data_IF_492519609249
#
_entry.id   IF_492519609249
#
_cell.length_a   1.000
_cell.length_b   1.000
_cell.length_c   1.000
_cell.angle_alpha   90.00
_cell.angle_beta   90.00
_cell.angle_gamma   90.00
#
_symmetry.space_group_name_H-M   'P 1'
#
loop_
_entity.id
_entity.type
_entity.pdbx_description
1 polymer ?
#
# COMPACT_ATOMS: atom_id res chain seq x y z
N UNK A 1 -30.24 9.03 -30.44
CA UNK A 1 -29.49 8.14 -29.79
C UNK A 1 -29.32 8.07 -28.66
N UNK A 2 -29.22 9.35 -27.70
CA UNK A 2 -28.85 9.53 -26.61
C UNK A 2 -29.40 9.53 -25.04
N UNK A 3 -31.08 9.99 -25.85
CA UNK A 3 -31.97 9.88 -25.07
C UNK A 3 -32.30 8.74 -24.04
N UNK A 4 -32.13 7.23 -24.50
CA UNK A 4 -32.71 6.01 -23.94
C UNK A 4 -31.77 6.52 -22.63
N UNK A 5 -30.62 6.78 -22.67
CA UNK A 5 -28.80 6.58 -22.01
C UNK A 5 -29.55 7.26 -20.22
N UNK A 6 -30.32 7.96 -20.14
CA UNK A 6 -30.50 8.43 -18.95
C UNK A 6 -32.03 8.34 -18.53
N UNK A 7 -32.65 7.37 -19.15
CA UNK A 7 -34.32 6.80 -18.60
C UNK A 7 -34.18 5.72 -17.67
N UNK A 8 -32.76 5.42 -17.34
CA UNK A 8 -32.83 4.43 -16.55
C UNK A 8 -31.80 4.62 -15.13
N UNK A 9 -31.33 5.60 -15.03
CA UNK A 9 -30.56 6.74 -13.81
C UNK A 9 -31.04 5.60 -12.18
N UNK A 10 -32.63 5.60 -12.24
CA UNK A 10 -32.97 5.65 -10.72
C UNK A 10 -32.98 3.98 -10.64
N UNK A 11 -32.93 2.82 -11.38
CA UNK A 11 -32.45 1.90 -10.98
C UNK A 11 -31.14 0.86 -10.62
N UNK A 12 -30.01 1.94 -10.74
CA UNK A 12 -28.67 1.59 -10.70
C UNK A 12 -28.30 2.70 -9.83
N UNK A 13 -29.37 3.14 -9.12
CA UNK A 13 -29.03 4.29 -8.07
C UNK A 13 -28.73 3.81 -6.79
N UNK A 14 -27.86 4.20 -5.72
CA UNK A 14 -27.43 3.79 -4.79
C UNK A 14 -28.82 3.42 -3.63
N UNK A 15 -29.81 4.47 -3.74
CA UNK A 15 -30.86 4.06 -3.09
C UNK A 15 -32.20 3.42 -3.51
N UNK A 16 -32.09 2.66 -4.44
CA UNK A 16 -33.16 1.71 -5.22
C UNK A 16 -32.31 0.36 -4.23
N UNK A 17 -30.51 0.28 -3.66
CA UNK A 17 -30.53 -0.82 -3.24
C UNK A 17 -30.55 -1.22 -1.71
N UNK A 18 -30.97 -2.43 -1.27
CA UNK A 18 -31.45 -3.17 -0.11
C UNK A 18 -30.59 -2.08 0.97
N UNK A 19 -30.55 -1.60 2.25
CA UNK A 19 -29.84 -1.02 3.01
C UNK A 19 -28.64 -1.88 3.29
N UNK A 20 -28.11 -3.21 3.55
CA UNK A 20 -27.02 -3.90 3.73
C UNK A 20 -25.80 -3.53 2.63
N UNK A 21 -26.87 -3.76 1.22
CA UNK A 21 -25.75 -3.74 0.06
C UNK A 21 -25.11 -2.20 0.15
N UNK A 22 -25.88 -1.34 0.28
CA UNK A 22 -25.27 0.09 -0.22
C UNK A 22 -24.41 0.77 0.93
N UNK A 23 -24.49 -0.41 2.41
CA UNK A 23 -23.41 0.11 3.25
C UNK A 23 -22.52 -0.37 3.15
N UNK A 24 -22.33 -1.82 2.48
CA UNK A 24 -21.09 -2.60 1.42
C UNK A 24 -20.20 -1.53 0.74
N UNK A 25 -21.24 -1.28 -0.59
CA UNK A 25 -20.44 -0.62 -1.20
C UNK A 25 -19.82 0.96 -0.50
N UNK A 26 -20.71 1.48 -0.31
CA UNK A 26 -20.24 2.86 -0.04
C UNK A 26 -18.68 2.94 1.17
N UNK A 27 -18.97 2.03 2.04
CA UNK A 27 -17.51 1.12 2.71
C UNK A 27 -16.50 0.70 1.75
N UNK A 28 -16.47 0.07 0.87
CA UNK A 28 -16.18 -0.27 -0.40
C UNK A 28 -15.48 0.67 -0.88
N UNK A 29 -16.10 1.84 -1.54
CA UNK A 29 -15.58 3.27 -2.36
C UNK A 29 -14.66 4.01 -1.23
N UNK A 30 -15.35 4.10 0.02
CA UNK A 30 -14.22 4.97 0.98
C UNK A 30 -12.63 4.47 1.12
N UNK A 31 -13.06 2.85 1.17
CA UNK A 31 -11.87 2.18 1.75
C UNK A 31 -10.73 2.97 0.23
N UNK A 32 -11.70 2.07 -0.80
CA UNK A 32 -10.95 2.54 -2.49
C UNK A 32 -9.69 3.95 -2.37
N UNK A 33 -10.90 4.95 -2.26
CA UNK A 33 -10.34 6.09 -2.41
C UNK A 33 -9.22 6.30 -1.10
N UNK A 34 -9.51 5.82 0.18
CA UNK A 34 -8.17 5.96 1.27
C UNK A 34 -7.08 5.06 0.61
N UNK A 35 -7.17 4.11 0.04
CA UNK A 35 -5.91 3.35 -0.22
C UNK A 35 -6.04 4.08 -1.36
N UNK A 36 -5.86 4.38 -2.86
CA UNK A 36 -5.43 5.09 -3.94
C UNK A 36 -4.40 6.18 -2.98
N UNK A 37 -5.31 7.01 -2.32
CA UNK A 37 -4.61 8.02 -1.87
C UNK A 37 -3.03 7.52 -0.79
N UNK A 38 -3.05 7.18 0.13
CA UNK A 38 -2.02 6.13 0.16
C UNK A 38 -1.04 5.32 -0.08
N UNK A 39 -1.26 5.01 -1.41
CA UNK A 39 -0.67 3.97 -2.25
C UNK A 39 0.25 5.17 -2.82
N UNK A 40 -0.26 6.39 -3.51
CA UNK A 40 0.28 7.55 -4.06
C UNK A 40 1.05 8.41 -3.39
N UNK A 41 0.78 8.96 -2.03
CA UNK A 41 1.48 9.96 -1.70
C UNK A 41 2.27 9.46 -0.69
N UNK A 42 2.46 8.16 0.31
CA UNK A 42 2.85 7.60 1.17
C UNK A 42 3.70 6.57 0.74
N UNK A 43 3.12 5.37 -0.47
CA UNK A 43 4.74 4.82 -0.64
C UNK A 43 5.20 5.49 -1.94
N UNK A 44 4.68 6.07 -2.83
CA UNK A 44 5.39 5.99 -3.92
C UNK A 44 6.16 7.65 -3.55
N UNK A 45 5.77 8.81 -2.77
CA UNK A 45 6.05 10.16 -3.05
C UNK A 45 6.21 10.38 -1.86
N UNK A 46 6.61 10.04 -0.65
CA UNK A 46 7.14 10.01 0.82
C UNK A 46 8.25 9.29 1.12
N UNK A 47 8.14 8.50 0.92
CA UNK A 47 9.43 7.18 1.42
C UNK A 47 10.48 7.71 0.09
N UNK A 48 10.03 7.62 -1.18
CA UNK A 48 11.08 7.49 -2.32
C UNK A 48 11.46 8.83 -1.67
N UNK A 49 10.95 9.90 -1.86
CA UNK A 49 11.89 11.41 -1.59
C UNK A 49 12.95 11.75 -0.31
N UNK A 50 11.94 11.21 0.65
CA UNK A 50 12.39 11.12 2.26
C UNK A 50 13.89 10.19 2.24
N UNK A 51 13.54 8.85 1.91
CA UNK A 51 14.80 7.94 2.17
C UNK A 51 15.92 8.93 1.12
N UNK A 52 16.07 9.52 -0.15
CA UNK A 52 16.89 10.08 -1.23
C UNK A 52 17.57 10.90 -0.16
N UNK A 53 16.57 12.04 0.48
CA UNK A 53 17.21 12.80 1.35
C UNK A 53 18.23 12.53 2.80
N UNK A 54 17.70 11.49 2.85
CA UNK A 54 18.10 10.76 4.45
C UNK A 54 19.29 10.27 4.02
N UNK A 55 19.34 9.51 3.06
CA UNK A 55 21.10 9.01 2.58
C UNK A 55 21.95 10.11 2.08
N UNK A 56 20.96 11.02 1.70
CA UNK A 56 22.12 11.99 1.02
C UNK A 56 22.70 12.79 2.63
N UNK A 57 22.27 13.00 3.56
CA UNK A 57 22.25 13.21 4.73
C UNK A 57 23.69 12.62 5.51
N UNK A 58 23.88 11.30 4.96
CA UNK A 58 24.44 10.61 5.68
C UNK A 58 25.98 10.12 5.25
N UNK A 59 26.15 9.57 3.95
CA UNK A 59 26.90 9.45 2.59
C UNK A 59 27.36 10.52 1.62
N UNK A 60 26.65 11.58 1.57
CA UNK A 60 26.58 12.59 0.50
C UNK A 60 25.82 11.73 -0.61
N UNK A 61 26.37 12.49 -2.12
CA UNK A 61 26.01 12.38 -3.45
C UNK A 61 26.16 10.97 -3.43
N UNK A 62 26.93 10.05 -3.44
CA UNK A 62 26.95 8.76 -3.74
C UNK A 62 27.69 7.87 -2.80
N UNK A 63 27.91 6.99 -2.70
CA UNK A 63 28.59 5.70 -1.62
C UNK A 63 28.95 4.85 -2.95
N UNK A 64 30.55 4.63 -2.25
CA UNK A 64 31.31 3.16 -2.78
C UNK A 64 31.08 2.46 -1.99
N UNK A 65 30.02 1.06 -2.82
CA UNK A 65 30.17 -0.10 -1.79
C UNK A 65 30.84 -1.28 -2.34
N UNK A 66 31.81 -2.19 -2.04
CA UNK A 66 32.37 -2.84 -2.90
C UNK A 66 32.94 -3.01 -4.31
N UNK A 67 33.48 -1.55 -4.14
CA UNK A 67 33.90 -0.84 -6.00
C UNK A 67 32.76 -0.43 -6.85
N UNK A 68 31.52 -0.41 -6.59
CA UNK A 68 30.20 -0.09 -7.03
C UNK A 68 29.84 1.29 -6.41
N UNK A 69 29.23 2.43 -7.64
CA UNK A 69 28.52 3.35 -7.05
C UNK A 69 27.21 3.06 -6.78
N UNK A 70 27.19 3.97 -5.68
CA UNK A 70 25.51 3.71 -5.50
C UNK A 70 24.88 5.01 -5.40
N UNK A 71 23.91 4.88 -5.66
CA UNK A 71 22.70 6.23 -5.46
C UNK A 71 22.15 6.15 -4.33
N UNK A 72 21.56 6.96 -3.86
CA UNK A 72 19.97 7.35 -2.96
C UNK A 72 19.18 6.56 -3.91
N UNK A 73 18.79 6.86 -5.04
CA UNK A 73 17.42 6.47 -6.24
C UNK A 73 18.19 5.02 -6.66
N UNK A 74 19.21 4.69 -6.50
CA UNK A 74 19.79 3.19 -6.85
C UNK A 74 19.36 1.91 -5.36
N UNK A 75 19.85 2.52 -4.72
CA UNK A 75 19.90 2.01 -3.00
C UNK A 75 18.02 2.24 -2.76
N UNK A 76 17.63 3.09 -2.89
CA UNK A 76 15.99 2.98 -2.92
C UNK A 76 15.10 1.64 -4.09
N UNK A 77 15.69 1.69 -5.14
CA UNK A 77 15.16 1.13 -6.42
C UNK A 77 15.19 -0.60 -6.04
N UNK A 78 16.56 -0.81 -5.57
CA UNK A 78 16.86 -2.49 -4.91
C UNK A 78 15.93 -2.68 -3.68
N UNK A 79 15.90 -1.65 -2.63
CA UNK A 79 15.22 -1.92 -1.83
C UNK A 79 13.49 -2.12 -2.09
N UNK A 80 12.78 -1.30 -2.95
CA UNK A 80 11.64 -1.13 -3.68
C UNK A 80 11.63 -2.42 -4.27
N UNK A 81 12.43 -2.99 -5.07
CA UNK A 81 12.09 -4.41 -5.81
C UNK A 81 12.54 -5.46 -4.93
N UNK A 82 13.40 -5.33 -3.80
CA UNK A 82 13.58 -6.81 -2.83
C UNK A 82 11.97 -6.87 -2.13
N UNK A 83 11.18 -5.80 -1.61
CA UNK A 83 9.80 -5.60 -1.05
C UNK A 83 8.71 -6.11 -2.43
N UNK A 84 8.72 -5.77 -3.14
CA UNK A 84 8.24 -6.16 -4.47
C UNK A 84 8.41 -7.99 -4.79
N UNK A 85 9.63 -8.36 -4.47
CA UNK A 85 9.71 -9.84 -4.79
C UNK A 85 8.90 -10.51 -3.67
N UNK A 86 8.94 -10.35 -2.28
CA UNK A 86 8.66 -10.66 -1.29
C UNK A 86 7.47 -10.82 -1.20
N UNK A 87 6.85 -9.64 -1.60
CA UNK A 87 5.09 -9.74 -2.09
C UNK A 87 4.89 -10.58 -2.58
N UNK A 88 5.71 -10.92 -3.69
CA UNK A 88 4.97 -11.80 -5.06
C UNK A 88 5.42 -12.87 -4.29
N UNK A 89 6.30 -13.51 -4.01
CA UNK A 89 6.79 -15.24 -3.48
C UNK A 89 5.60 -15.08 -2.02
N UNK A 90 4.71 -14.50 -1.94
CA UNK A 90 3.98 -13.87 -0.13
C UNK A 90 2.75 -14.46 -1.09
N UNK A 91 2.25 -13.52 -2.05
CA UNK A 91 0.96 -13.69 -2.73
C UNK A 91 0.11 -14.85 -3.22
N UNK A 92 0.83 -15.66 -3.78
CA UNK A 92 0.04 -17.13 -3.46
C UNK A 92 -0.01 -17.81 -2.26
N UNK A 93 0.18 -17.41 -1.49
CA UNK A 93 0.10 -18.33 0.02
C UNK A 93 -1.18 -17.33 0.61
N UNK A 94 -0.97 -16.42 0.44
CA UNK A 94 -2.01 -15.38 0.70
C UNK A 94 -3.57 -15.13 -0.11
N UNK A 95 -3.16 -15.35 -1.07
CA UNK A 95 -4.28 -15.70 -1.66
C UNK A 95 -5.37 -17.18 -1.57
N UNK A 96 -4.78 -18.27 -1.42
CA UNK A 96 -5.14 -19.31 -0.58
C UNK A 96 -5.88 -18.94 0.35
N UNK A 97 -5.31 -18.79 1.40
CA UNK A 97 -5.78 -18.52 2.90
C UNK A 97 -6.85 -17.31 2.40
N UNK A 98 -6.79 -16.23 1.56
CA UNK A 98 -8.15 -15.46 1.53
C UNK A 98 -9.08 -16.20 0.68
N UNK A 99 -9.13 -17.47 0.07
CA UNK A 99 -10.44 -18.25 -0.60
C UNK A 99 -10.55 -18.94 0.28
N UNK A 100 -9.98 -19.67 1.45
CA UNK A 100 -10.02 -20.47 2.45
C UNK A 100 -11.23 -20.25 3.83
N UNK A 101 -11.01 -18.98 4.25
CA UNK A 101 -11.50 -18.38 5.49
C UNK A 101 -12.66 -17.63 5.36
N UNK A 102 -13.37 -17.52 5.90
CA UNK A 102 -14.76 -16.45 6.08
C UNK A 102 -13.75 -15.14 6.89
N UNK A 103 -12.69 -15.43 7.47
CA UNK A 103 -12.39 -13.77 8.08
C UNK A 103 -11.52 -12.61 7.32
N UNK A 104 -11.73 -12.59 5.85
CA UNK A 104 -11.36 -11.89 5.09
C UNK A 104 -11.13 -10.20 5.56
N UNK A 105 -12.20 -9.85 6.03
CA UNK A 105 -12.42 -8.62 6.85
C UNK A 105 -11.64 -8.28 7.56
N UNK A 106 -11.26 -9.55 9.12
CA UNK A 106 -10.16 -9.26 9.62
C UNK A 106 -8.60 -9.13 9.51
N UNK A 107 -8.36 -10.31 8.63
CA UNK A 107 -7.30 -9.86 8.06
C UNK A 107 -6.54 -8.86 7.07
N UNK A 108 -7.81 -8.34 6.62
CA UNK A 108 -7.58 -6.73 5.70
C UNK A 108 -7.53 -5.54 6.99
N UNK A 109 -7.58 -6.08 7.89
CA UNK A 109 -7.86 -4.63 8.96
C UNK A 109 -6.34 -4.93 9.77
N UNK A 110 -5.79 -6.29 10.06
CA UNK A 110 -4.63 -6.42 10.16
C UNK A 110 -3.44 -6.16 9.35
N UNK A 111 -3.38 -6.05 7.88
CA UNK A 111 -2.44 -5.69 7.28
C UNK A 111 -2.41 -4.04 7.25
N UNK A 112 -4.07 -3.53 6.88
CA UNK A 112 -3.88 -2.05 6.71
C UNK A 112 -2.98 -1.46 8.44
N UNK A 113 -3.51 -1.96 9.38
CA UNK A 113 -2.78 -1.60 10.85
C UNK A 113 -1.46 -1.86 10.89
N UNK A 114 -0.98 -2.54 10.43
CA UNK A 114 0.41 -3.10 9.97
C UNK A 114 1.28 -2.29 8.88
N UNK A 115 0.28 -1.85 7.84
CA UNK A 115 1.12 -0.47 6.89
C UNK A 115 0.75 0.91 7.26
N UNK A 116 -0.22 1.22 8.03
CA UNK A 116 0.08 2.40 8.61
C UNK A 116 0.59 2.76 9.81
N UNK A 117 0.87 1.89 10.33
CA UNK A 117 1.34 1.88 11.95
C UNK A 117 2.89 2.39 11.40
N UNK A 118 3.52 0.81 10.43
CA UNK A 118 4.88 1.21 10.11
C UNK A 118 4.97 2.66 9.15
N UNK A 119 3.99 3.55 8.76
CA UNK A 119 4.20 4.51 8.09
C UNK A 119 4.28 5.54 9.00
N UNK A 120 3.77 5.37 10.23
CA UNK A 120 3.77 6.21 11.50
C UNK A 120 5.52 6.35 12.04
N UNK A 121 5.76 5.51 12.18
CA UNK A 121 6.99 5.09 12.80
C UNK A 121 8.21 5.37 12.33
N UNK A 122 7.99 5.18 10.77
CA UNK A 122 8.77 5.80 9.86
C UNK A 122 9.60 7.43 10.28
N UNK A 123 8.19 8.13 10.85
CA UNK A 123 8.65 9.43 10.95
C UNK A 123 9.57 9.74 12.31
N UNK A 124 9.84 8.53 13.51
CA UNK A 124 10.64 9.04 14.23
C UNK A 124 12.48 8.34 13.42
N UNK A 125 12.44 8.07 12.19
CA UNK A 125 13.87 8.32 11.79
C UNK A 125 14.34 9.41 11.56
N UNK A 126 13.92 10.45 12.17
CA UNK A 126 14.50 12.13 12.39
C UNK A 126 15.57 11.67 13.49
N UNK A 127 15.11 11.16 14.53
CA UNK A 127 15.86 10.71 15.83
C UNK A 127 16.59 9.61 15.81
N UNK A 128 17.18 9.26 15.24
CA UNK A 128 17.67 8.11 14.53
C UNK A 128 19.11 8.01 14.03
N UNK A 129 20.43 7.51 14.54
CA UNK A 129 21.60 8.00 13.70
C UNK A 129 21.57 7.39 12.33
N UNK A 130 20.97 5.94 11.87
CA UNK A 130 20.91 5.43 10.57
C UNK A 130 19.76 5.68 9.92
N UNK A 131 19.24 7.24 10.04
CA UNK A 131 17.90 7.41 9.12
C UNK A 131 17.56 6.81 8.22
N UNK A 132 18.41 6.10 7.04
CA UNK A 132 18.27 6.03 5.90
C UNK A 132 17.73 4.14 5.73
N UNK A 133 18.33 3.66 6.85
CA UNK A 133 18.43 2.10 7.11
C UNK A 133 16.85 1.57 7.72
N UNK A 134 16.51 2.99 8.84
CA UNK A 134 15.15 2.91 9.31
C UNK A 134 13.95 2.99 8.31
N UNK A 135 14.18 4.22 7.76
CA UNK A 135 13.60 4.00 6.66
C UNK A 135 12.75 2.92 5.12
N UNK A 136 13.64 2.06 5.07
CA UNK A 136 14.14 1.13 4.48
C UNK A 136 13.33 0.14 4.62
N UNK A 137 13.50 -0.13 5.74
CA UNK A 137 13.12 -1.16 6.82
C UNK A 137 11.46 -1.28 7.18
N UNK A 138 11.26 0.36 7.51
CA UNK A 138 10.02 0.56 7.82
C UNK A 138 9.19 0.51 6.17
N UNK A 139 9.84 1.47 5.40
CA UNK A 139 9.04 0.97 4.20
C UNK A 139 9.08 -0.54 3.75
N UNK A 140 9.91 -1.39 3.75
CA UNK A 140 9.21 -2.66 3.49
C UNK A 140 8.24 -3.38 3.90
N UNK A 141 8.27 -3.31 5.42
CA UNK A 141 7.27 -3.68 6.24
C UNK A 141 6.04 -2.86 5.91
N UNK A 142 5.55 -1.79 5.80
CA UNK A 142 4.54 -0.96 5.28
C UNK A 142 4.14 -1.39 3.64
N UNK A 143 5.04 -1.74 2.62
CA UNK A 143 4.70 -2.28 0.78
C UNK A 143 4.35 -3.28 1.24
N UNK A 144 4.55 -4.89 2.34
CA UNK A 144 3.93 -5.82 2.66
C UNK A 144 2.69 -5.97 3.50
N UNK A 145 2.45 -4.66 4.24
CA UNK A 145 1.41 -4.93 4.90
C UNK A 145 0.49 -4.30 3.75
N UNK A 146 0.50 -3.20 2.93
CA UNK A 146 -0.25 -2.97 1.98
C UNK A 146 -0.36 -3.60 0.82
N UNK A 147 0.47 -4.38 0.15
CA UNK A 147 0.45 -5.06 -0.89
C UNK A 147 -0.90 -6.68 0.00
N UNK A 148 -0.59 -6.67 1.31
CA UNK A 148 -1.09 -8.09 1.44
C UNK A 148 -2.93 -7.85 1.79
N UNK A 149 -2.77 -6.38 2.56
CA UNK A 149 -4.06 -5.90 2.58
C UNK A 149 -5.13 -5.51 0.99
N UNK A 150 -4.37 -5.45 0.41
CA UNK A 150 -4.79 -5.29 -1.29
C UNK A 150 -5.50 -6.66 -1.65
N UNK A 151 -4.90 -7.36 -1.77
CA UNK A 151 -5.05 -9.37 -1.92
C UNK A 151 -6.44 -9.50 -1.64
N UNK A 152 -6.46 -8.73 0.12
CA UNK A 152 -7.81 -9.50 0.99
C UNK A 152 -8.62 -8.62 0.40
N UNK A 153 -8.33 -7.20 0.22
CA UNK A 153 -9.67 -6.59 -0.84
C UNK A 153 -9.97 -6.53 -2.00
N UNK A 154 -9.16 -7.40 -2.87
CA UNK A 154 -9.60 -7.70 -3.63
C UNK A 154 -10.98 -8.92 -4.01
N UNK A 155 -10.29 -9.63 -2.84
CA UNK A 155 -11.71 -10.79 -2.26
C UNK A 155 -13.24 -10.28 -1.99
N UNK A 156 -12.77 -8.84 -1.63
CA UNK A 156 -14.09 -8.88 -0.45
C UNK A 156 -15.12 -7.89 -1.80
N UNK A 157 -14.90 -7.55 -3.17
CA UNK A 157 -15.46 -7.29 -3.88
C UNK A 157 -16.79 -7.96 -4.46
N UNK A 158 -18.50 -7.33 -3.81
CA UNK A 158 -19.33 -8.11 -4.27
C UNK A 158 -19.04 -8.72 -5.88
N UNK A 159 -19.26 -10.36 -6.10
CA UNK A 159 -19.76 -10.11 -7.61
C UNK A 159 -21.53 -10.24 -7.39
#
# INVERSE_FOLDING_TARGET
MFRNLFKNKNKDSLESLDPEKRKAITGWCMYDWANSAFLYICRNSYFSIYFVVAFQATFGSRTEFLGITFTGSSLWALGVSMSALFVALSSPILGAIADTKPLKKTFLKYYMIIGSLFTIISFFSVYVANSWAWLIGCYFIANVGAAGANVFYNSLLPA
#
